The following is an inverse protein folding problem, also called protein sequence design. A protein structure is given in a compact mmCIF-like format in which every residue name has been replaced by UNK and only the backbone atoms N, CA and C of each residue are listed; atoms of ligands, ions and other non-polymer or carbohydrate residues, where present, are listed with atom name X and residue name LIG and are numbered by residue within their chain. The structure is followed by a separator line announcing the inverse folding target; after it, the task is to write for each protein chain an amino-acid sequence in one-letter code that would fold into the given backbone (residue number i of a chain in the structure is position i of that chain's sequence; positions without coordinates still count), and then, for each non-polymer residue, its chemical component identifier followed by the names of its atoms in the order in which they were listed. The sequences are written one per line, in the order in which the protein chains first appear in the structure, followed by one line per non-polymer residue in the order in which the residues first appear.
data_IF_895378769714
#
_entry.id   IF_895378769714
#
_cell.length_a   1.000
_cell.length_b   1.000
_cell.length_c   1.000
_cell.angle_alpha   90.00
_cell.angle_beta   90.00
_cell.angle_gamma   90.00
#
_symmetry.space_group_name_H-M   'P 1'
#
loop_
_entity.id
_entity.type
_entity.pdbx_description
1 polymer ?
#
# COMPACT_ATOMS: atom_id res chain seq x y z
N UNK A 1 -20.23 18.25 -0.66
CA UNK A 1 -19.03 16.88 -0.31
C UNK A 1 -17.78 17.72 -1.24
N UNK A 2 -17.76 18.08 -1.65
CA UNK A 2 -16.58 18.76 -2.81
C UNK A 2 -15.92 19.82 -1.85
N UNK A 3 -16.30 20.90 -1.03
CA UNK A 3 -15.86 21.75 0.01
C UNK A 3 -14.99 21.07 1.00
N UNK A 4 -15.61 19.60 1.54
CA UNK A 4 -14.42 19.06 2.57
C UNK A 4 -13.26 18.21 1.62
N UNK A 5 -13.40 18.00 0.56
CA UNK A 5 -12.31 17.27 -0.08
C UNK A 5 -11.31 18.28 -0.58
N UNK A 6 -11.76 19.82 -0.86
CA UNK A 6 -10.63 20.42 -1.31
C UNK A 6 -10.08 21.16 -0.02
N UNK A 7 -10.78 21.20 1.27
CA UNK A 7 -10.31 21.48 2.76
C UNK A 7 -9.42 20.58 3.04
N UNK A 8 -9.61 19.11 2.77
CA UNK A 8 -8.33 17.80 3.05
C UNK A 8 -7.07 17.96 2.25
N UNK A 9 -7.55 18.90 0.75
CA UNK A 9 -6.41 18.38 -0.37
C UNK A 9 -5.30 19.46 0.36
N UNK A 10 -5.78 20.87 0.57
CA UNK A 10 -5.24 21.77 1.29
C UNK A 10 -4.41 21.72 2.78
N UNK A 11 -5.16 20.76 3.45
CA UNK A 11 -4.16 20.33 4.48
C UNK A 11 -3.21 19.53 4.53
N UNK A 12 -3.19 18.30 3.55
CA UNK A 12 -2.45 17.28 2.89
C UNK A 12 -1.28 17.86 2.44
N UNK A 13 -1.52 19.20 1.73
CA UNK A 13 -0.22 19.99 1.00
C UNK A 13 0.25 20.29 1.66
N UNK A 14 -0.28 21.56 2.96
CA UNK A 14 0.46 22.02 3.86
C UNK A 14 0.95 21.38 4.80
N UNK A 15 0.21 20.07 4.95
CA UNK A 15 0.86 19.01 5.81
C UNK A 15 2.49 18.36 5.36
N UNK A 16 2.49 17.65 4.38
CA UNK A 16 3.26 17.41 3.26
C UNK A 16 4.62 18.43 2.76
N UNK A 17 4.08 19.82 2.85
CA UNK A 17 5.33 21.03 2.81
C UNK A 17 5.84 21.26 4.09
N UNK A 18 5.15 21.24 5.18
CA UNK A 18 5.45 21.53 6.64
C UNK A 18 6.64 20.10 7.29
N UNK A 19 6.35 18.87 6.26
CA UNK A 19 7.75 18.16 6.85
C UNK A 19 7.28 17.03 7.40
N UNK A 20 6.13 16.71 7.18
CA UNK A 20 5.84 15.46 7.77
C UNK A 20 6.55 14.16 6.99
N UNK A 21 7.61 14.58 5.93
CA UNK A 21 8.43 13.57 4.95
C UNK A 21 9.55 12.42 6.14
N UNK A 22 9.40 13.17 7.64
CA UNK A 22 10.68 12.59 8.69
C UNK A 22 9.17 11.21 8.96
N UNK A 23 8.56 11.55 9.29
CA UNK A 23 7.23 10.02 9.57
C UNK A 23 7.28 9.23 8.45
N UNK A 24 7.25 9.84 6.98
CA UNK A 24 7.07 8.91 5.48
C UNK A 24 8.71 7.81 5.49
N UNK A 25 9.50 8.49 5.62
CA UNK A 25 10.97 7.72 5.92
C UNK A 25 10.63 6.08 7.29
N UNK A 26 9.94 6.56 7.93
CA UNK A 26 9.82 5.41 9.18
C UNK A 26 8.58 4.39 8.62
N UNK A 27 7.62 5.08 7.53
CA UNK A 27 6.81 4.34 7.15
C UNK A 27 6.73 3.46 5.97
N UNK A 28 7.93 4.25 5.05
CA UNK A 28 8.23 3.88 3.92
C UNK A 28 9.14 2.35 3.92
N UNK A 29 9.94 2.16 5.19
CA UNK A 29 10.51 1.19 6.44
C UNK A 29 9.71 0.01 6.24
N UNK A 30 8.57 0.40 7.05
CA UNK A 30 7.27 -0.62 7.54
C UNK A 30 7.11 -1.42 6.19
N UNK A 31 6.13 -0.11 5.26
CA UNK A 31 5.85 -0.57 4.21
C UNK A 31 6.46 -1.33 2.76
N UNK A 32 7.53 -1.41 2.83
CA UNK A 32 8.73 -2.41 2.20
C UNK A 32 8.62 -3.90 2.79
N UNK A 33 8.86 -3.76 4.21
CA UNK A 33 8.50 -5.01 4.76
C UNK A 33 7.12 -5.67 4.75
N UNK A 34 5.89 -5.06 4.64
CA UNK A 34 4.39 -5.96 4.19
C UNK A 34 4.09 -5.71 3.01
N UNK A 35 5.06 -4.99 2.06
CA UNK A 35 4.71 -5.17 0.74
C UNK A 35 5.56 -6.60 0.55
N UNK A 36 7.04 -6.81 0.74
CA UNK A 36 7.78 -8.04 0.79
C UNK A 36 6.62 -9.50 0.80
N UNK A 37 6.13 -9.24 2.10
CA UNK A 37 4.90 -10.59 2.52
C UNK A 37 3.82 -10.44 2.04
N UNK A 38 3.40 -9.59 1.32
CA UNK A 38 2.66 -9.18 0.87
C UNK A 38 2.31 -10.08 -0.53
N UNK A 39 3.81 -9.90 -1.46
CA UNK A 39 4.07 -10.40 -1.85
C UNK A 39 4.46 -11.92 -2.40
N UNK A 40 4.82 -12.17 -0.91
CA UNK A 40 5.57 -13.91 -0.66
C UNK A 40 4.11 -14.77 -0.59
N UNK A 41 2.98 -13.92 -0.18
CA UNK A 41 1.85 -15.01 0.06
C UNK A 41 1.24 -15.04 -1.31
N UNK A 42 1.44 -13.62 -1.73
CA UNK A 42 0.72 -13.44 -3.52
C UNK A 42 1.37 -14.71 -4.15
N UNK A 43 2.48 -15.05 -4.02
CA UNK A 43 3.13 -15.87 -4.84
C UNK A 43 2.66 -17.21 -4.73
N UNK A 44 2.70 -17.63 -3.33
CA UNK A 44 2.46 -18.57 -2.78
C UNK A 44 0.80 -19.39 -3.36
N UNK A 45 -0.64 -17.92 -3.10
CA UNK A 45 -1.54 -18.19 -3.76
C UNK A 45 -1.60 -18.47 -5.36
N UNK A 46 -0.69 -18.13 -6.17
CA UNK A 46 -0.28 -18.30 -7.17
C UNK A 46 0.02 -19.43 -7.89
N UNK A 47 1.29 -20.12 -7.02
CA UNK A 47 1.37 -21.36 -7.47
C UNK A 47 0.27 -22.36 -6.89
N UNK A 48 -0.51 -21.62 -6.04
CA UNK A 48 -1.62 -22.77 -5.27
C UNK A 48 -2.80 -22.74 -6.78
N UNK A 49 -2.76 -21.88 -6.50
CA UNK A 49 -3.84 -21.42 -7.78
C UNK A 49 -3.99 -22.38 -9.04
N UNK A 50 -2.50 -22.20 -9.84
CA UNK A 50 -2.32 -22.71 -10.64
C UNK A 50 -2.13 -24.22 -10.42
N UNK A 51 -1.88 -24.85 -9.73
CA UNK A 51 -2.15 -26.01 -9.30
C UNK A 51 -3.02 -26.71 -9.11
N UNK A 52 -4.43 -25.89 -8.20
CA UNK A 52 -5.44 -26.16 -8.01
C UNK A 52 -6.57 -26.29 -9.33
N UNK A 53 -5.84 -25.43 -10.74
CA UNK A 53 -6.61 -25.35 -11.84
C UNK A 53 -6.26 -26.09 -12.49
N UNK A 54 -5.19 -26.81 -12.69
CA UNK A 54 -4.73 -28.18 -13.30
C UNK A 54 -5.01 -29.12 -12.73
N UNK A 55 -5.86 -29.91 -11.40
CA UNK A 55 -6.49 -30.66 -10.88
C UNK A 55 -7.87 -30.86 -11.19
N UNK A 56 -8.82 -29.62 -11.92
CA UNK A 56 -10.22 -29.24 -11.83
C UNK A 56 -10.32 -29.71 -13.12
N UNK A 57 -9.53 -29.70 -14.30
CA UNK A 57 -9.22 -29.98 -15.30
C UNK A 57 -8.93 -31.42 -15.80
#
# INVERSE_FOLDING_TARGET
MLKWALIFLLISLVAGFLGFRGVSSAAATVAKVLFAIALILFLIFVVLAFMAGSAAL
#
